data_IF_012431341600
#
_entry.id   IF_012431341600
#
_cell.length_a   1.000
_cell.length_b   1.000
_cell.length_c   1.000
_cell.angle_alpha   90.00
_cell.angle_beta   90.00
_cell.angle_gamma   90.00
#
_symmetry.space_group_name_H-M   'P 1'
#
loop_
_entity.id
_entity.type
_entity.pdbx_description
1 polymer ?
#
# COMPACT_ATOMS: atom_id res chain seq x y z
N UNK A 1 15.22 15.48 -28.93
CA UNK A 1 14.45 14.49 -28.33
C UNK A 1 14.65 14.41 -26.51
N UNK A 2 14.35 14.38 -25.43
CA UNK A 2 14.30 14.69 -24.32
C UNK A 2 14.85 13.09 -23.53
N UNK A 3 15.52 13.59 -22.55
CA UNK A 3 16.72 11.89 -22.45
C UNK A 3 16.32 12.04 -21.09
N UNK A 4 16.35 11.24 -20.02
CA UNK A 4 16.22 10.66 -18.49
C UNK A 4 17.91 10.53 -18.76
N UNK A 5 17.76 12.22 -18.04
CA UNK A 5 19.66 12.11 -17.39
C UNK A 5 20.05 11.98 -16.30
N UNK A 6 19.10 11.50 -14.87
CA UNK A 6 19.70 11.26 -13.57
C UNK A 6 18.79 10.52 -12.90
N UNK A 7 18.89 9.78 -12.34
CA UNK A 7 18.03 8.80 -11.13
C UNK A 7 18.61 8.63 -9.55
N UNK A 8 17.74 9.72 -8.56
CA UNK A 8 18.72 9.82 -7.56
C UNK A 8 17.80 9.49 -6.72
N UNK A 9 18.31 8.69 -5.55
CA UNK A 9 17.70 8.18 -4.22
C UNK A 9 17.97 8.73 -3.02
N UNK A 10 16.69 9.03 -2.72
CA UNK A 10 16.79 9.83 -0.84
C UNK A 10 15.85 9.10 -0.20
N UNK A 11 16.51 7.97 1.23
CA UNK A 11 16.05 7.46 2.01
C UNK A 11 16.21 8.80 3.17
N UNK A 12 14.67 8.44 3.58
CA UNK A 12 13.72 10.34 4.25
C UNK A 12 13.23 9.25 5.45
N UNK A 13 13.26 10.16 6.90
CA UNK A 13 12.16 9.44 7.89
C UNK A 13 10.86 9.45 7.32
N UNK A 14 9.56 8.57 7.71
CA UNK A 14 10.38 7.78 8.89
C UNK A 14 10.90 6.70 8.00
N UNK A 15 11.16 5.91 7.20
CA UNK A 15 10.88 4.78 6.57
C UNK A 15 10.87 4.50 4.82
N UNK A 16 10.93 5.95 4.50
CA UNK A 16 10.40 6.24 2.60
C UNK A 16 11.82 6.47 1.63
N UNK A 17 11.24 5.60 1.08
CA UNK A 17 12.49 5.95 -0.25
C UNK A 17 12.10 6.43 -1.19
N UNK A 18 12.68 7.76 -1.49
CA UNK A 18 11.83 8.60 -2.63
C UNK A 18 12.90 8.12 -3.94
N UNK A 19 12.61 8.78 -4.66
CA UNK A 19 13.39 8.46 -6.32
C UNK A 19 12.78 9.47 -6.99
N UNK A 20 14.18 10.19 -7.51
CA UNK A 20 13.46 11.58 -8.86
C UNK A 20 14.28 11.17 -9.87
N UNK A 21 13.72 11.41 -10.97
CA UNK A 21 14.04 10.90 -12.59
C UNK A 21 14.46 12.17 -12.81
N UNK A 22 15.52 13.06 -13.16
CA UNK A 22 16.13 14.22 -13.95
C UNK A 22 15.67 13.81 -15.49
N UNK A 23 15.38 15.04 -16.42
CA UNK A 23 15.64 14.78 -17.86
C UNK A 23 16.41 16.45 -18.45
N UNK A 24 16.65 15.74 -19.73
CA UNK A 24 17.97 17.01 -19.96
C UNK A 24 16.90 18.11 -20.09
N UNK A 25 15.55 18.36 -20.31
CA UNK A 25 15.23 19.88 -20.50
C UNK A 25 14.61 20.37 -19.24
N UNK A 26 15.57 19.52 -18.12
CA UNK A 26 14.59 19.97 -16.73
C UNK A 26 13.98 19.72 -16.09
N UNK A 27 13.07 18.52 -16.04
CA UNK A 27 11.78 18.23 -15.36
C UNK A 27 12.17 17.24 -14.75
N UNK A 28 11.78 17.69 -13.69
CA UNK A 28 12.28 16.26 -12.77
C UNK A 28 10.42 15.81 -11.75
N UNK A 29 10.86 14.36 -12.43
CA UNK A 29 9.30 13.63 -11.83
C UNK A 29 9.86 12.85 -10.67
N UNK A 30 9.00 12.80 -9.84
CA UNK A 30 9.14 11.84 -8.47
C UNK A 30 8.38 10.74 -8.45
N UNK A 31 8.82 9.51 -7.91
CA UNK A 31 8.29 7.86 -7.54
C UNK A 31 8.79 8.00 -5.75
N UNK A 32 7.84 6.83 -5.63
CA UNK A 32 8.53 5.84 -3.89
C UNK A 32 8.36 4.23 -4.65
N UNK A 33 9.40 4.18 -3.72
CA UNK A 33 10.21 2.81 -3.51
C UNK A 33 9.51 2.20 -1.63
N UNK A 34 9.12 0.98 -1.49
CA UNK A 34 8.93 0.34 -0.57
C UNK A 34 10.41 -0.69 -0.34
N UNK A 35 10.04 -1.64 0.71
CA UNK A 35 10.60 -2.60 1.09
C UNK A 35 11.62 -2.01 2.41
N UNK A 36 10.84 -1.46 3.52
CA UNK A 36 11.83 -0.64 4.74
C UNK A 36 12.92 -1.44 5.24
N UNK A 37 13.24 -2.82 5.48
CA UNK A 37 13.79 -4.00 6.10
C UNK A 37 14.89 -4.13 4.72
N UNK A 38 14.67 -3.88 3.33
CA UNK A 38 15.61 -3.89 2.38
C UNK A 38 16.46 -2.59 1.55
N UNK A 39 16.31 -1.64 2.49
CA UNK A 39 16.15 -0.26 1.90
C UNK A 39 17.32 0.07 1.01
N UNK A 40 18.20 -0.86 1.29
CA UNK A 40 20.01 -0.99 0.43
C UNK A 40 19.40 -1.42 -0.36
N UNK A 41 19.49 -2.32 -0.21
CA UNK A 41 19.05 -3.42 -1.42
C UNK A 41 18.45 -2.83 -2.63
N UNK A 42 17.41 -2.29 -2.32
CA UNK A 42 15.87 -1.24 -3.02
C UNK A 42 16.66 0.08 -3.79
N UNK A 43 17.80 0.38 -2.82
CA UNK A 43 18.35 1.57 -3.45
C UNK A 43 19.75 1.14 -4.43
N UNK A 44 20.34 0.18 -4.29
CA UNK A 44 21.26 -0.78 -5.32
C UNK A 44 20.59 -0.97 -6.64
N UNK A 45 19.40 -1.69 -6.71
CA UNK A 45 18.31 -2.26 -7.63
C UNK A 45 17.86 -0.78 -8.74
N UNK A 46 17.68 0.12 -7.60
CA UNK A 46 17.49 1.19 -8.33
C UNK A 46 18.36 2.04 -9.56
N UNK A 47 19.79 1.99 -8.86
CA UNK A 47 21.24 2.13 -9.07
C UNK A 47 21.36 1.30 -10.23
N UNK A 48 20.87 0.17 -10.41
CA UNK A 48 21.66 -1.08 -11.58
C UNK A 48 20.58 -0.61 -12.66
N UNK A 49 18.75 -0.79 -12.49
CA UNK A 49 18.36 -0.18 -13.22
C UNK A 49 18.34 0.99 -14.37
N UNK A 50 19.28 2.46 -13.40
CA UNK A 50 19.23 3.79 -13.97
C UNK A 50 20.10 3.51 -14.83
N UNK A 51 21.15 2.75 -14.89
CA UNK A 51 22.30 2.40 -16.02
C UNK A 51 21.99 1.82 -16.96
N UNK A 52 20.83 1.18 -17.38
CA UNK A 52 20.17 0.37 -18.28
C UNK A 52 18.95 1.61 -18.73
N UNK A 53 18.39 2.70 -18.44
CA UNK A 53 17.47 3.31 -18.97
C UNK A 53 18.02 5.05 -19.37
N UNK A 54 18.69 5.50 -18.22
CA UNK A 54 19.89 6.66 -18.65
C UNK A 54 19.74 6.74 -20.03
N UNK A 55 19.42 8.06 -20.72
CA UNK A 55 19.74 8.44 -21.83
C UNK A 55 18.86 7.46 -22.72
N UNK A 56 17.69 6.81 -22.39
CA UNK A 56 16.07 6.62 -23.11
C UNK A 56 14.73 8.16 -22.71
N UNK A 57 13.89 7.86 -23.76
CA UNK A 57 13.22 8.83 -23.81
C UNK A 57 12.28 8.61 -22.73
N UNK A 58 12.07 9.43 -22.15
CA UNK A 58 10.92 9.28 -20.89
C UNK A 58 9.66 9.00 -21.34
N UNK A 59 9.15 9.78 -22.48
CA UNK A 59 7.95 9.30 -22.74
C UNK A 59 7.52 8.12 -23.38
N UNK A 60 8.82 6.88 -23.59
CA UNK A 60 8.42 5.59 -23.56
C UNK A 60 7.85 4.82 -21.70
N UNK A 61 7.15 5.11 -21.49
CA UNK A 61 6.98 4.63 -20.46
C UNK A 61 6.77 2.95 -20.33
N UNK A 62 6.07 2.62 -20.94
CA UNK A 62 5.73 0.74 -21.07
C UNK A 62 7.00 -0.20 -21.93
N UNK A 63 7.41 0.86 -23.04
CA UNK A 63 9.16 0.03 -22.74
C UNK A 63 9.92 0.23 -22.24
N UNK A 64 9.97 1.66 -21.47
CA UNK A 64 11.07 1.32 -20.41
C UNK A 64 10.58 0.01 -18.99
N UNK A 65 9.33 0.34 -19.21
CA UNK A 65 8.56 -0.72 -17.79
C UNK A 65 9.39 -2.56 -17.81
N UNK A 66 8.67 -2.53 -19.30
CA UNK A 66 9.04 -3.62 -20.27
C UNK A 66 10.53 -4.10 -19.75
N UNK A 67 11.94 -2.86 -20.30
CA UNK A 67 12.81 -3.23 -19.81
C UNK A 67 13.70 -3.54 -18.25
N UNK A 68 12.54 -2.97 -17.90
CA UNK A 68 13.20 -3.17 -16.41
C UNK A 68 12.66 -4.32 -15.66
N UNK A 69 11.24 -5.10 -15.73
CA UNK A 69 10.60 -6.12 -15.53
C UNK A 69 11.35 -7.10 -16.35
N UNK A 70 12.22 -7.03 -17.54
CA UNK A 70 11.95 -7.91 -18.58
C UNK A 70 13.11 -8.43 -18.79
N UNK A 71 13.42 -7.56 -19.00
CA UNK A 71 14.95 -7.31 -19.76
C UNK A 71 16.53 -8.37 -18.84
N UNK A 72 16.05 -8.74 -17.86
CA UNK A 72 16.90 -9.69 -17.01
C UNK A 72 16.69 -11.41 -17.29
N UNK A 73 17.43 -11.67 -17.52
CA UNK A 73 16.91 -13.21 -17.41
C UNK A 73 16.29 -13.75 -15.87
N UNK A 74 16.95 -13.33 -15.09
CA UNK A 74 16.01 -13.29 -13.37
C UNK A 74 15.83 -12.07 -13.50
N UNK A 75 14.08 -12.77 -12.62
CA UNK A 75 13.34 -11.96 -12.77
C UNK A 75 12.47 -11.99 -11.49
N UNK A 76 11.78 -10.68 -10.91
CA UNK A 76 11.15 -10.76 -10.30
C UNK A 76 11.45 -10.12 -8.59
N UNK A 77 10.44 -10.53 -7.50
CA UNK A 77 11.30 -10.17 -6.28
C UNK A 77 10.43 -8.99 -5.90
N UNK A 78 10.29 -8.43 -4.28
CA UNK A 78 10.06 -7.22 -3.99
C UNK A 78 10.59 -6.19 -4.18
N UNK A 79 12.64 -6.40 -4.07
CA UNK A 79 13.05 -5.27 -4.33
C UNK A 79 13.38 -4.81 -6.00
N UNK A 80 13.40 -5.87 -6.77
CA UNK A 80 13.66 -5.34 -8.38
C UNK A 80 11.94 -4.76 -8.89
N UNK A 81 11.36 -5.49 -8.14
CA UNK A 81 9.32 -4.80 -8.79
C UNK A 81 9.38 -3.13 -7.81
N UNK A 82 9.62 -2.93 -6.92
CA UNK A 82 9.75 -1.46 -6.41
C UNK A 82 10.73 -0.82 -6.96
N UNK A 83 11.86 -1.06 -6.82
CA UNK A 83 12.77 -0.09 -7.85
C UNK A 83 12.26 -0.18 -9.24
N UNK A 84 11.88 -1.40 -9.92
CA UNK A 84 11.25 -0.70 -11.60
C UNK A 84 9.64 0.36 -11.07
N UNK A 85 9.00 -0.35 -9.89
CA UNK A 85 7.60 0.88 -9.87
C UNK A 85 8.07 2.34 -9.51
N UNK A 86 8.87 2.51 -8.63
CA UNK A 86 9.31 3.93 -8.33
C UNK A 86 9.84 4.77 -9.87
N UNK A 87 10.44 4.23 -10.33
CA UNK A 87 10.51 4.76 -11.54
C UNK A 87 9.80 5.63 -12.86
N UNK A 88 8.70 4.02 -12.36
CA UNK A 88 7.99 4.28 -13.55
C UNK A 88 6.90 5.17 -12.84
N UNK A 89 6.21 5.51 -11.86
CA UNK A 89 5.58 6.41 -11.08
C UNK A 89 6.57 7.86 -11.66
N UNK A 90 7.65 7.76 -11.11
CA UNK A 90 8.46 9.03 -11.92
C UNK A 90 8.41 9.65 -13.29
N UNK A 91 8.40 8.45 -14.40
CA UNK A 91 8.34 8.58 -15.92
C UNK A 91 6.48 9.27 -15.92
N UNK A 92 5.64 9.20 -14.99
CA UNK A 92 4.42 9.22 -15.14
C UNK A 92 4.52 10.49 -14.54
N UNK A 93 4.75 11.00 -13.91
CA UNK A 93 4.65 12.27 -13.25
C UNK A 93 5.35 13.59 -14.44
N UNK A 94 6.81 13.08 -14.66
CA UNK A 94 7.21 13.73 -15.72
C UNK A 94 6.27 14.16 -16.87
N UNK A 95 5.40 12.82 -17.57
CA UNK A 95 4.47 12.62 -18.91
C UNK A 95 3.20 13.83 -17.85
N UNK A 96 2.91 14.00 -16.93
CA UNK A 96 1.59 15.00 -16.19
C UNK A 96 2.27 16.21 -16.44
N UNK A 97 3.74 16.86 -16.11
CA UNK A 97 4.14 17.69 -15.79
C UNK A 97 4.30 18.36 -17.45
N UNK A 98 5.05 17.67 -18.41
CA UNK A 98 5.15 18.00 -19.65
C UNK A 98 3.81 18.16 -20.37
N UNK A 99 2.65 17.54 -20.21
CA UNK A 99 1.33 18.19 -20.77
C UNK A 99 0.65 19.24 -20.13
N UNK A 100 1.22 19.53 -18.68
CA UNK A 100 0.26 20.45 -17.84
C UNK A 100 -1.29 19.71 -17.26
N UNK A 101 -0.90 18.17 -17.12
CA UNK A 101 -2.18 17.39 -16.88
C UNK A 101 -1.96 16.79 -15.70
N UNK A 102 -3.03 16.30 -15.32
CA UNK A 102 -2.32 15.31 -13.88
C UNK A 102 -2.56 14.15 -14.86
N UNK A 103 -1.97 13.10 -14.26
CA UNK A 103 -1.72 11.58 -14.65
C UNK A 103 -3.56 10.87 -15.17
N UNK A 104 -3.88 10.95 -14.08
CA UNK A 104 -5.68 10.63 -14.67
C UNK A 104 -6.32 10.72 -15.81
N UNK A 105 -5.58 11.70 -16.37
CA UNK A 105 -6.22 12.29 -17.83
C UNK A 105 -5.57 11.12 -18.71
N UNK A 106 -4.50 10.65 -18.51
CA UNK A 106 -4.19 9.91 -19.67
C UNK A 106 -4.66 8.19 -19.27
N UNK A 107 -5.53 8.04 -18.31
CA UNK A 107 -5.79 6.81 -17.80
C UNK A 107 -7.14 6.38 -18.21
N UNK A 108 -7.52 7.61 -19.09
CA UNK A 108 -9.11 7.85 -19.12
C UNK A 108 -10.31 8.30 -18.39
N UNK A 109 -9.51 9.46 -17.44
CA UNK A 109 -10.05 10.62 -17.36
C UNK A 109 -10.96 10.15 -15.72
N UNK A 110 -10.90 11.21 -14.94
CA UNK A 110 -11.76 10.58 -13.44
C UNK A 110 -12.78 10.24 -13.41
N UNK A 111 -13.81 9.03 -13.07
CA UNK A 111 -14.75 8.74 -12.45
C UNK A 111 -15.50 9.27 -11.40
N UNK A 112 -14.78 9.73 -10.32
CA UNK A 112 -14.87 10.51 -9.65
C UNK A 112 -14.21 11.73 -8.64
N UNK A 113 -14.85 12.39 -8.19
CA UNK A 113 -14.55 13.45 -7.34
C UNK A 113 -13.42 13.41 -6.15
N UNK A 114 -14.07 12.30 -5.25
CA UNK A 114 -13.29 12.51 -3.98
C UNK A 114 -13.30 10.77 -4.04
N UNK A 115 -11.91 10.43 -3.19
CA UNK A 115 -11.71 8.75 -3.01
C UNK A 115 -12.05 8.72 -1.46
N UNK A 116 -12.61 8.16 -1.19
CA UNK A 116 -12.91 7.19 0.59
C UNK A 116 -11.21 6.99 0.72
N UNK A 117 -11.10 6.94 1.98
CA UNK A 117 -10.00 6.68 3.00
C UNK A 117 -10.25 6.07 4.01
N UNK A 118 -9.46 5.04 4.65
CA UNK A 118 -9.49 4.43 5.59
C UNK A 118 -8.36 4.84 6.99
N UNK A 119 -8.50 5.21 8.12
CA UNK A 119 -7.51 5.37 9.18
C UNK A 119 -7.20 4.22 9.89
N UNK A 120 -6.09 3.73 9.86
CA UNK A 120 -5.12 2.60 10.90
C UNK A 120 -5.10 2.85 12.30
N UNK A 121 -5.66 2.30 13.29
CA UNK A 121 -5.78 2.00 14.72
C UNK A 121 -4.88 1.13 15.45
N UNK A 122 -4.60 0.41 16.37
CA UNK A 122 -3.86 -0.37 17.43
C UNK A 122 -2.45 -0.59 16.84
N UNK A 123 -1.66 -0.28 16.00
CA UNK A 123 -0.36 -0.48 15.41
C UNK A 123 -0.19 -1.85 15.29
N UNK A 124 1.22 -2.15 15.57
CA UNK A 124 1.14 -3.87 15.08
C UNK A 124 0.90 -4.88 15.82
N UNK A 125 0.87 -4.49 16.94
CA UNK A 125 0.41 -4.92 18.07
C UNK A 125 -0.89 -4.48 18.72
N UNK A 126 -1.93 -5.34 18.66
CA UNK A 126 -3.52 -4.11 19.07
C UNK A 126 -3.39 -3.38 20.14
N UNK A 127 -3.65 -2.33 20.89
CA UNK A 127 -3.68 -1.99 22.38
C UNK A 127 -4.36 -0.44 21.76
N UNK A 128 -5.21 -0.59 22.48
CA UNK A 128 -5.91 1.27 23.26
C UNK A 128 -6.76 1.27 21.80
N UNK A 129 -7.65 0.54 20.96
CA UNK A 129 -8.23 0.59 19.96
C UNK A 129 -9.57 1.29 19.55
N UNK A 130 -10.10 1.73 21.05
CA UNK A 130 -11.27 2.32 21.20
C UNK A 130 -11.06 3.71 21.28
N UNK A 131 -9.96 3.91 21.97
CA UNK A 131 -9.48 5.32 21.86
C UNK A 131 -9.07 5.59 20.89
N UNK A 132 -8.15 4.96 20.22
CA UNK A 132 -7.82 5.77 18.98
C UNK A 132 -8.66 5.79 17.95
N UNK A 133 -9.86 4.98 17.67
CA UNK A 133 -11.14 4.98 16.83
C UNK A 133 -12.03 6.33 17.26
N UNK A 134 -11.78 6.67 18.40
CA UNK A 134 -12.56 7.59 18.59
C UNK A 134 -11.98 9.37 18.03
N UNK A 135 -10.15 9.25 18.53
CA UNK A 135 -9.73 10.03 17.92
C UNK A 135 -10.01 9.93 16.30
N UNK A 136 -9.62 9.23 15.09
CA UNK A 136 -9.77 9.00 14.04
C UNK A 136 -11.19 9.44 13.70
N UNK A 137 -12.38 8.85 14.08
CA UNK A 137 -13.64 9.41 13.82
C UNK A 137 -14.15 10.86 14.11
N UNK A 138 -13.11 11.51 15.10
CA UNK A 138 -13.35 12.86 15.38
C UNK A 138 -13.21 13.38 14.03
N UNK A 139 -12.11 13.12 13.71
CA UNK A 139 -10.98 13.86 12.58
C UNK A 139 -11.82 13.70 11.01
N UNK A 140 -13.11 12.82 11.07
CA UNK A 140 -14.19 12.62 9.87
C UNK A 140 -13.95 11.34 9.23
N UNK A 141 -13.24 10.16 9.70
CA UNK A 141 -13.15 8.91 9.41
C UNK A 141 -14.13 8.14 9.69
N UNK A 142 -14.93 7.50 8.28
CA UNK A 142 -15.65 7.14 8.53
C UNK A 142 -15.07 5.42 8.67
N UNK A 143 -14.56 4.96 7.90
CA UNK A 143 -13.64 3.41 8.13
C UNK A 143 -12.35 3.20 9.00
N UNK A 144 -11.94 2.36 9.24
CA UNK A 144 -10.89 1.80 10.07
C UNK A 144 -10.34 0.72 10.14
N UNK A 145 -8.95 -0.03 9.68
CA UNK A 145 -8.23 -0.91 9.83
C UNK A 145 -7.02 -1.32 11.23
N UNK A 146 -7.44 -2.37 11.18
CA UNK A 146 -6.36 -2.60 12.79
C UNK A 146 -6.18 -4.17 12.77
N UNK A 147 -4.62 -4.49 13.42
CA UNK A 147 -4.48 -5.12 12.58
C UNK A 147 -5.07 -6.21 13.71
N UNK A 148 -5.26 -7.85 13.10
CA UNK A 148 -6.41 -8.52 14.41
C UNK A 148 -5.33 -9.11 15.49
N UNK A 149 -4.41 -9.74 15.47
CA UNK A 149 -3.55 -10.46 16.43
C UNK A 149 -2.30 -10.12 16.27
N UNK A 150 -1.72 -10.20 17.90
CA UNK A 150 -0.31 -10.50 17.92
C UNK A 150 -0.12 -11.62 17.41
N UNK A 151 1.19 -12.52 18.23
CA UNK A 151 0.99 -14.06 17.57
C UNK A 151 0.59 -15.02 17.69
N UNK A 152 0.34 -15.53 17.09
CA UNK A 152 -0.28 -16.78 17.04
C UNK A 152 0.07 -18.10 16.39
N UNK A 153 -0.30 -19.27 17.11
CA UNK A 153 1.00 -20.46 17.43
C UNK A 153 -0.29 -21.13 16.04
N UNK A 154 0.51 -22.41 14.89
CA UNK A 154 -0.28 -22.76 14.00
C UNK A 154 -1.67 -23.36 14.67
N UNK A 155 -1.58 -23.84 15.72
CA UNK A 155 -3.10 -24.36 16.32
C UNK A 155 -2.51 -23.70 17.98
N UNK A 156 -3.12 -22.44 18.24
CA UNK A 156 -3.43 -22.11 19.80
C UNK A 156 -4.80 -22.06 20.37
N UNK A 157 -4.21 -21.81 21.94
CA UNK A 157 -5.63 -22.06 23.06
C UNK A 157 -7.22 -21.45 22.59
N UNK A 158 -8.00 -21.40 22.81
CA UNK A 158 -9.47 -21.06 22.63
C UNK A 158 -9.08 -19.07 23.16
N UNK A 159 -8.35 -19.41 24.21
CA UNK A 159 -8.53 -17.98 24.93
C UNK A 159 -7.61 -17.03 24.25
N UNK A 160 -6.87 -17.13 23.03
CA UNK A 160 -6.32 -16.34 22.04
C UNK A 160 -7.09 -15.58 21.24
N UNK A 161 -8.20 -16.20 20.33
CA UNK A 161 -9.17 -16.03 19.91
C UNK A 161 -10.31 -14.81 20.24
N UNK A 162 -10.26 -15.42 21.87
CA UNK A 162 -11.08 -14.59 22.76
C UNK A 162 -11.03 -13.33 22.99
N UNK A 163 -9.38 -12.39 22.67
CA UNK A 163 -8.62 -11.85 22.70
C UNK A 163 -8.68 -10.77 21.33
N UNK A 164 -9.11 -11.81 20.07
CA UNK A 164 -9.60 -10.93 18.89
C UNK A 164 -10.55 -10.59 19.17
N UNK A 165 -11.76 -11.18 19.48
CA UNK A 165 -13.09 -11.20 19.49
C UNK A 165 -13.04 -10.06 20.19
N UNK A 166 -12.39 -9.94 21.10
CA UNK A 166 -13.34 -8.89 22.72
C UNK A 166 -12.37 -7.26 22.10
N UNK A 167 -11.63 -7.18 21.07
CA UNK A 167 -11.54 -6.15 20.76
C UNK A 167 -12.06 -5.82 19.73
N UNK A 168 -12.49 -6.83 18.74
CA UNK A 168 -13.55 -5.99 17.60
C UNK A 168 -14.72 -6.14 18.74
N UNK A 169 -15.49 -6.72 19.07
CA UNK A 169 -16.22 -6.36 20.04
C UNK A 169 -16.67 -4.97 20.68
N UNK A 170 -15.33 -4.90 21.50
CA UNK A 170 -15.48 -3.38 22.23
C UNK A 170 -15.27 -1.99 20.86
N UNK A 171 -14.85 -2.29 19.78
CA UNK A 171 -15.40 -1.28 18.68
C UNK A 171 -16.62 -1.21 18.17
N UNK A 172 -17.62 -2.26 18.12
CA UNK A 172 -18.68 -2.64 17.74
C UNK A 172 -19.37 -2.24 19.23
N UNK A 173 -19.54 -2.42 20.24
CA UNK A 173 -20.11 -1.60 21.45
C UNK A 173 -19.72 -0.39 21.32
N UNK A 174 -18.61 0.31 21.30
CA UNK A 174 -18.38 1.78 21.28
C UNK A 174 -19.12 2.25 20.26
N UNK A 175 -19.04 2.15 19.11
CA UNK A 175 -19.68 2.85 17.92
C UNK A 175 -20.64 2.10 16.89
N UNK A 176 -20.85 1.17 17.47
CA UNK A 176 -21.82 0.17 15.98
C UNK A 176 -21.81 -0.09 14.86
N UNK A 177 -22.32 -0.11 14.29
CA UNK A 177 -22.21 -0.57 13.15
C UNK A 177 -21.99 0.81 11.54
N UNK A 178 -22.56 1.90 12.13
CA UNK A 178 -22.47 3.00 11.61
C UNK A 178 -20.41 3.40 11.03
N UNK A 179 -19.67 2.45 11.63
CA UNK A 179 -18.29 3.00 11.32
C UNK A 179 -17.77 1.31 10.54
N UNK A 180 -17.17 1.54 9.60
CA UNK A 180 -16.71 0.85 8.59
C UNK A 180 -15.20 -0.09 9.29
N UNK A 181 -15.07 -1.47 9.40
CA UNK A 181 -14.37 -1.53 10.61
C UNK A 181 -13.26 -3.10 9.67
N UNK A 182 -12.57 -2.75 8.96
CA UNK A 182 -11.36 -3.96 8.22
C UNK A 182 -10.74 -4.64 9.27
N UNK A 183 -10.20 -5.62 9.30
CA UNK A 183 -9.36 -6.40 10.41
C UNK A 183 -8.47 -6.94 9.45
N UNK A 184 -7.21 -6.90 9.78
CA UNK A 184 -5.98 -7.41 9.31
C UNK A 184 -5.52 -8.36 9.73
N UNK A 185 -5.38 -9.62 9.15
CA UNK A 185 -4.27 -11.12 9.61
C UNK A 185 -2.85 -11.06 8.96
N UNK A 186 -2.43 -10.05 8.27
CA UNK A 186 -1.24 -9.59 7.66
C UNK A 186 -0.62 -10.71 7.65
N UNK A 187 -1.33 -12.36 7.23
CA UNK A 187 -0.48 -13.35 6.80
C UNK A 187 0.20 -14.11 8.50
N UNK A 188 -0.17 -13.78 9.29
CA UNK A 188 -0.10 -14.04 10.70
C UNK A 188 -0.59 -15.31 11.03
N UNK A 189 -1.91 -15.25 10.29
CA UNK A 189 -3.00 -16.23 11.17
C UNK A 189 -3.15 -17.93 10.25
N UNK A 190 -2.68 -19.14 10.67
CA UNK A 190 -1.92 -20.58 10.16
C UNK A 190 -3.79 -20.56 10.16
N UNK A 191 -4.15 -21.69 8.71
CA UNK A 191 -5.40 -21.80 8.26
C UNK A 191 -6.43 -22.48 8.88
N UNK A 192 -6.08 -23.91 10.34
CA UNK A 192 -6.53 -23.67 11.23
C UNK A 192 -7.23 -22.86 12.19
N UNK A 193 -6.98 -22.14 12.70
CA UNK A 193 -6.59 -20.26 13.30
C UNK A 193 -7.73 -19.68 12.40
N UNK A 194 -7.75 -19.57 11.41
CA UNK A 194 -8.18 -18.64 10.49
C UNK A 194 -9.46 -18.89 10.38
N UNK A 195 -9.68 -20.29 10.14
CA UNK A 195 -11.05 -20.71 10.21
C UNK A 195 -11.92 -20.35 11.41
N UNK A 196 -10.99 -20.69 12.37
CA UNK A 196 -12.11 -20.45 13.78
C UNK A 196 -12.14 -18.97 13.67
N UNK A 197 -11.33 -18.02 13.87
CA UNK A 197 -12.03 -17.27 13.78
C UNK A 197 -12.74 -16.12 12.93
N UNK A 198 -12.46 -16.59 11.72
CA UNK A 198 -13.95 -16.41 10.70
C UNK A 198 -14.98 -16.27 10.95
N UNK A 199 -15.30 -17.85 11.74
CA UNK A 199 -16.74 -18.46 12.15
C UNK A 199 -16.85 -16.91 12.87
N UNK A 200 -16.31 -16.51 14.13
CA UNK A 200 -16.94 -16.05 15.30
C UNK A 200 -16.63 -14.13 14.83
N UNK A 201 -16.13 -14.04 13.85
CA UNK A 201 -16.23 -12.94 13.72
C UNK A 201 -17.21 -11.91 12.03
N UNK A 202 -17.95 -13.35 12.10
CA UNK A 202 -19.15 -13.20 11.08
C UNK A 202 -20.19 -12.20 11.97
N UNK A 203 -20.28 -12.08 12.76
CA UNK A 203 -21.30 -11.72 13.67
C UNK A 203 -21.10 -9.89 13.69
N UNK A 204 -20.07 -9.32 13.63
CA UNK A 204 -19.88 -8.16 13.53
C UNK A 204 -19.53 -7.50 12.52
N UNK A 205 -20.49 -8.14 11.14
CA UNK A 205 -20.39 -7.42 10.03
C UNK A 205 -18.88 -6.51 9.21
N UNK A 206 -18.13 -7.23 9.54
CA UNK A 206 -15.97 -6.30 9.15
C UNK A 206 -16.91 -5.95 7.26
N UNK A 207 -16.28 -4.69 7.03
CA UNK A 207 -16.19 -4.34 5.65
C UNK A 207 -14.99 -5.45 5.16
N UNK A 208 -13.95 -6.28 5.65
CA UNK A 208 -13.38 -7.49 4.99
C UNK A 208 -12.63 -8.03 6.12
N UNK A 209 -12.03 -8.76 5.65
CA UNK A 209 -11.00 -9.69 6.68
C UNK A 209 -9.50 -9.82 5.26
N UNK A 210 -8.87 -9.01 5.65
CA UNK A 210 -7.53 -9.06 4.98
C UNK A 210 -6.56 -10.51 5.09
N UNK A 211 -5.65 -10.53 4.44
CA UNK A 211 -4.74 -11.83 4.24
C UNK A 211 -4.86 -12.73 5.57
N UNK A 212 -5.70 -13.45 5.24
CA UNK A 212 -6.03 -14.93 6.49
C UNK A 212 -5.63 -15.49 6.52
N UNK A 213 -4.41 -15.80 5.69
CA UNK A 213 -3.87 -17.23 5.34
C UNK A 213 -2.26 -16.45 5.43
N UNK A 214 -0.95 -17.15 5.95
CA UNK A 214 0.17 -16.81 5.21
C UNK A 214 0.55 -16.55 3.57
N UNK A 215 2.23 -16.10 3.29
CA UNK A 215 2.02 -15.79 2.16
C UNK A 215 2.46 -17.10 1.36
N UNK A 216 1.84 -17.19 0.21
CA UNK A 216 1.66 -18.55 -0.53
C UNK A 216 0.72 -19.14 -0.48
N UNK A 217 0.10 -19.36 0.39
CA UNK A 217 -1.52 -20.02 0.95
C UNK A 217 -2.87 -19.54 -0.12
N UNK A 218 -2.38 -18.80 -0.87
CA UNK A 218 -3.64 -18.14 -1.46
C UNK A 218 -4.71 -18.55 -2.28
N UNK A 219 -3.74 -19.73 -3.11
CA UNK A 219 -4.83 -21.08 -3.72
C UNK A 219 -5.78 -21.42 -2.30
N UNK A 220 -5.83 -21.68 -1.11
CA UNK A 220 -6.93 -21.90 0.01
C UNK A 220 -7.55 -20.89 0.16
N UNK A 221 -7.70 -20.00 -0.43
CA UNK A 221 -8.48 -19.02 0.11
C UNK A 221 -10.19 -19.31 -0.37
N UNK A 222 -10.28 -20.03 -1.74
CA UNK A 222 -11.94 -20.77 -1.73
C UNK A 222 -12.22 -21.45 -0.75
N UNK A 223 -11.43 -21.78 0.07
CA UNK A 223 -11.89 -22.44 1.64
C UNK A 223 -11.92 -21.58 2.29
N UNK A 224 -11.65 -20.81 2.69
CA UNK A 224 -11.71 -20.20 3.88
C UNK A 224 -12.83 -18.96 3.12
N UNK A 225 -13.02 -18.81 2.15
CA UNK A 225 -14.33 -17.61 2.01
C UNK A 225 -16.07 -18.33 2.67
N UNK A 226 -15.42 -19.63 2.12
CA UNK A 226 -16.62 -20.60 2.59
C UNK A 226 -16.50 -20.24 4.02
N UNK A 227 -15.90 -20.42 5.02
CA UNK A 227 -15.97 -20.26 6.36
C UNK A 227 -16.05 -18.75 6.55
N UNK A 228 -15.31 -17.98 6.28
CA UNK A 228 -15.80 -16.08 6.16
C UNK A 228 -17.37 -16.05 6.30
N UNK A 229 -18.43 -17.06 5.19
CA UNK A 229 -19.75 -16.48 5.54
C UNK A 229 -20.05 -15.39 4.40
N UNK A 230 -20.22 -13.97 5.27
CA UNK A 230 -20.78 -12.98 4.81
C UNK A 230 -19.81 -11.94 4.76
N UNK A 231 -18.41 -12.19 5.11
CA UNK A 231 -17.22 -11.21 5.73
C UNK A 231 -16.47 -11.27 3.84
N UNK A 232 -16.52 -10.10 3.47
CA UNK A 232 -15.55 -10.37 2.23
C UNK A 232 -14.16 -10.49 2.73
N UNK A 233 -13.54 -11.00 2.17
CA UNK A 233 -12.26 -11.53 1.76
C UNK A 233 -10.97 -10.37 0.70
N UNK A 234 -9.74 -10.05 1.59
CA UNK A 234 -9.16 -8.79 0.76
C UNK A 234 -7.87 -9.96 0.73
N UNK A 235 -6.97 -9.40 -0.53
CA UNK A 235 -5.34 -9.78 -0.21
C UNK A 235 -4.82 -9.23 -1.45
N UNK A 236 -3.74 -9.37 -1.66
CA UNK A 236 -2.56 -8.92 -2.66
C UNK A 236 -2.46 -7.94 -2.48
N UNK A 237 -1.53 -7.32 -1.56
CA UNK A 237 -0.09 -6.19 -0.84
C UNK A 237 0.85 -6.89 -1.62
N UNK A 238 1.30 -7.99 -1.36
CA UNK A 238 2.36 -8.85 -1.25
C UNK A 238 2.63 -9.62 -2.43
N UNK A 239 1.28 -9.52 -3.97
CA UNK A 239 1.59 -9.22 -5.18
C UNK A 239 2.46 -9.11 -5.75
N UNK A 240 2.75 -9.07 -6.78
CA UNK A 240 3.55 -8.33 -8.13
C UNK A 240 3.43 -8.48 -9.39
N UNK A 241 2.90 -9.12 -9.57
CA UNK A 241 2.67 -9.10 -11.11
C UNK A 241 0.87 -9.67 -11.17
N UNK A 242 0.71 -9.22 -12.61
CA UNK A 242 -0.49 -9.26 -13.31
C UNK A 242 -0.93 -10.75 -13.33
N UNK A 243 0.49 -11.80 -13.48
CA UNK A 243 0.07 -12.82 -13.43
C UNK A 243 -0.52 -13.78 -12.46
N UNK A 244 0.24 -13.20 -10.92
CA UNK A 244 -0.10 -13.46 -9.83
C UNK A 244 -1.56 -12.88 -9.84
N UNK A 245 -2.04 -12.14 -9.87
CA UNK A 245 -3.55 -11.37 -9.64
C UNK A 245 -4.27 -12.60 -10.24
N UNK A 246 -4.10 -12.63 -11.57
CA UNK A 246 -4.92 -13.65 -12.63
C UNK A 246 -5.16 -14.91 -11.79
N UNK A 247 -4.24 -15.29 -11.45
CA UNK A 247 -4.46 -16.75 -10.38
C UNK A 247 -5.23 -16.64 -9.82
N UNK A 248 -5.40 -15.81 -8.33
CA UNK A 248 -5.80 -15.39 -7.31
C UNK A 248 -7.20 -15.05 -7.52
N UNK A 249 -7.30 -14.24 -8.85
CA UNK A 249 -8.73 -13.76 -8.86
C UNK A 249 -9.14 -14.92 -10.03
N UNK A 250 -8.60 -16.11 -10.72
CA UNK A 250 -9.58 -17.08 -11.24
C UNK A 250 -9.54 -18.14 -10.36
N UNK A 251 -8.92 -18.72 -9.24
CA UNK A 251 -9.38 -19.25 -8.02
C UNK A 251 -10.49 -18.93 -7.51
N UNK A 252 -10.42 -17.80 -7.57
CA UNK A 252 -11.69 -16.63 -6.41
C UNK A 252 -11.17 -17.10 -5.27
N UNK A 253 -12.55 -16.80 -4.20
CA UNK A 253 -12.56 -16.42 -2.59
C UNK A 253 -12.02 -15.31 -2.40
N UNK A 254 -11.45 -14.50 -3.31
CA UNK A 254 -11.44 -12.99 -2.83
C UNK A 254 -12.32 -12.18 -3.89
N UNK A 255 -13.18 -11.20 -2.86
CA UNK A 255 -13.89 -9.96 -3.14
C UNK A 255 -13.14 -8.86 -2.93
N UNK A 256 -11.77 -8.57 -2.57
CA UNK A 256 -11.30 -7.21 -3.12
C UNK A 256 -9.60 -7.57 -3.13
N UNK A 257 -9.19 -7.42 -4.33
CA UNK A 257 -7.61 -7.27 -4.31
C UNK A 257 -7.15 -6.09 -3.43
N UNK A 258 -5.68 -5.79 -3.23
CA UNK A 258 -5.03 -4.90 -2.44
C UNK A 258 -3.32 -4.52 -3.42
N UNK A 259 -3.83 -4.11 -4.46
CA UNK A 259 -2.77 -4.09 -5.16
C UNK A 259 -1.65 -3.02 -4.72
N UNK A 260 -0.30 -2.94 -4.45
CA UNK A 260 0.34 -1.77 -4.00
C UNK A 260 1.76 -0.88 -5.09
N UNK A 261 0.89 0.10 -5.17
CA UNK A 261 1.72 0.96 -6.41
C UNK A 261 3.34 1.21 -6.62
N UNK A 262 3.60 1.19 -5.22
CA UNK A 262 4.91 1.07 -4.84
C UNK A 262 5.68 -0.46 -5.10
N UNK A 263 4.92 -1.46 -5.33
CA UNK A 263 5.17 -2.82 -6.17
C UNK A 263 5.15 -2.81 -7.06
N UNK A 264 3.60 -2.51 -8.09
CA UNK A 264 3.26 -2.77 -9.51
C UNK A 264 3.44 -1.82 -10.17
N UNK A 265 3.56 -0.49 -9.84
CA UNK A 265 3.43 0.08 -10.25
C UNK A 265 2.03 0.86 -11.14
N UNK A 266 2.19 2.25 -11.17
CA UNK A 266 1.17 2.94 -11.55
C UNK A 266 0.17 2.44 -12.14
N UNK A 267 1.10 2.19 -13.88
CA UNK A 267 0.06 1.60 -15.07
C UNK A 267 -0.11 0.06 -15.17
N UNK A 268 0.38 -0.80 -14.25
CA UNK A 268 -0.05 -2.34 -13.93
C UNK A 268 -0.63 -2.02 -12.82
N UNK A 269 -0.87 -1.30 -12.06
CA UNK A 269 -2.35 -0.86 -10.63
C UNK A 269 -3.88 -0.67 -11.75
N UNK A 270 -3.37 0.39 -12.97
CA UNK A 270 -5.04 0.32 -13.69
C UNK A 270 -4.94 -0.62 -14.27
N UNK A 271 -3.90 -1.52 -15.00
CA UNK A 271 -4.06 -2.50 -15.57
C UNK A 271 -5.09 -4.11 -14.91
N UNK A 272 -4.57 -3.66 -13.26
CA UNK A 272 -5.38 -4.91 -12.26
C UNK A 272 -6.51 -4.05 -12.27
N UNK A 273 -6.82 -3.08 -12.29
CA UNK A 273 -8.31 -2.54 -11.47
C UNK A 273 -9.34 -3.32 -12.33
N UNK A 274 -8.74 -3.09 -14.22
CA UNK A 274 -9.41 -3.48 -15.08
C UNK A 274 -9.94 -4.57 -14.94
N UNK A 275 -8.81 -5.47 -14.53
CA UNK A 275 -8.76 -7.21 -14.80
C UNK A 275 -10.04 -7.39 -13.56
N UNK A 276 -9.63 -6.70 -12.52
CA UNK A 276 -10.26 -7.21 -11.45
C UNK A 276 -12.41 -6.76 -11.51
N UNK A 277 -12.19 -6.05 -12.21
CA UNK A 277 -13.75 -5.41 -12.98
C UNK A 277 -14.74 -6.59 -13.61
N UNK A 278 -13.51 -7.35 -14.39
CA UNK A 278 -14.15 -8.55 -15.08
C UNK A 278 -14.65 -9.83 -14.46
N UNK A 279 -13.66 -9.70 -13.25
CA UNK A 279 -14.13 -10.57 -12.29
C UNK A 279 -15.49 -10.51 -11.16
N UNK A 280 -15.59 -9.00 -10.95
CA UNK A 280 -16.92 -8.22 -10.31
C UNK A 280 -16.19 -8.42 -8.55
N UNK A 281 -14.96 -8.14 -8.88
CA UNK A 281 -14.16 -7.82 -7.70
C UNK A 281 -13.74 -6.13 -7.52
N UNK A 282 -13.55 -5.80 -6.10
CA UNK A 282 -13.27 -5.06 -5.61
C UNK A 282 -11.89 -4.88 -5.77
N UNK A 283 -11.48 -3.03 -5.21
CA UNK A 283 -10.16 -3.10 -5.42
C UNK A 283 -10.12 -1.98 -4.33
N UNK A 284 -9.44 -2.47 -3.13
CA UNK A 284 -8.97 -1.03 -2.29
C UNK A 284 -7.15 -1.30 -1.98
N UNK A 285 -6.41 -0.10 -2.97
CA UNK A 285 -5.10 -0.39 -2.92
C UNK A 285 -4.47 -0.08 -1.65
N UNK A 286 -3.52 -1.21 -1.29
CA UNK A 286 -2.77 -0.72 -0.09
C UNK A 286 -1.46 0.33 -0.12
N UNK A 287 -1.99 0.95 0.95
CA UNK A 287 -0.82 2.19 0.80
C UNK A 287 -0.67 2.69 1.87
N UNK A 288 0.09 2.17 3.21
CA UNK A 288 0.52 2.39 4.23
C UNK A 288 2.26 3.34 3.82
N UNK A 289 2.18 3.77 2.67
CA UNK A 289 3.73 4.59 2.04
C UNK A 289 3.45 5.60 2.54
N UNK A 290 4.47 6.76 1.91
CA UNK A 290 4.58 7.88 1.79
C UNK A 290 3.56 8.67 0.99
N UNK A 291 4.21 10.10 0.31
CA UNK A 291 3.35 10.84 -0.20
C UNK A 291 3.04 10.66 -1.58
N UNK A 292 4.59 10.31 -1.89
CA UNK A 292 4.42 10.08 -3.65
C UNK A 292 3.53 8.64 -4.09
N UNK A 293 4.07 7.76 -3.38
CA UNK A 293 2.97 6.09 -3.67
C UNK A 293 1.28 6.71 -2.91
N UNK A 294 1.19 7.14 -2.53
CA UNK A 294 -0.45 8.23 -2.15
C UNK A 294 -1.03 8.93 -3.35
N UNK A 295 -0.58 9.57 -4.03
CA UNK A 295 -0.45 10.37 -4.92
C UNK A 295 -0.77 9.47 -6.32
N UNK A 296 0.27 8.83 -6.20
CA UNK A 296 0.44 7.83 -7.68
C UNK A 296 -0.91 6.99 -7.59
N UNK A 297 -1.36 6.36 -6.60
CA UNK A 297 -2.25 4.93 -6.40
C UNK A 297 -3.68 6.17 -6.30
N UNK A 298 -3.72 7.46 -5.88
CA UNK A 298 -4.91 8.30 -5.81
C UNK A 298 -5.08 8.83 -7.80
N UNK A 299 -4.12 9.00 -8.58
CA UNK A 299 -4.33 8.98 -9.50
C UNK A 299 -5.24 7.76 -9.99
N UNK A 300 -5.21 6.76 -9.93
CA UNK A 300 -5.74 5.43 -10.63
C UNK A 300 -7.11 4.93 -10.35
N UNK A 301 -6.76 5.62 -8.53
CA UNK A 301 -8.59 5.16 -7.84
C UNK A 301 -9.33 6.37 -8.25
N UNK A 302 -8.97 7.15 -9.05
CA UNK A 302 -10.12 8.40 -9.36
C UNK A 302 -10.51 7.73 -10.78
N UNK A 303 -10.15 6.93 -11.56
CA UNK A 303 -9.82 6.72 -13.36
C UNK A 303 -10.61 5.38 -12.86
N UNK A 304 -10.54 4.13 -11.68
CA UNK A 304 -11.18 3.06 -11.69
C UNK A 304 -12.81 2.87 -11.14
N UNK A 305 -13.24 2.36 -11.78
CA UNK A 305 -15.24 2.52 -11.13
C UNK A 305 -15.22 1.85 -9.78
N UNK A 306 -14.42 0.53 -9.93
CA UNK A 306 -14.30 -0.57 -8.85
C UNK A 306 -13.12 -0.25 -7.78
N UNK A 307 -12.44 0.48 -7.43
CA UNK A 307 -11.92 1.46 -6.40
C UNK A 307 -13.22 1.51 -5.45
N UNK A 308 -13.33 0.70 -4.12
CA UNK A 308 -13.75 1.19 -3.12
C UNK A 308 -13.64 2.38 -1.87
N UNK A 309 -12.11 1.99 -1.54
CA UNK A 309 -11.36 2.69 -0.89
C UNK A 309 -9.87 2.80 -1.09
N UNK A 310 -9.15 3.77 -0.55
CA UNK A 310 -7.64 4.22 -0.65
C UNK A 310 -7.21 3.77 0.45
N UNK A 311 -6.41 3.14 1.08
CA UNK A 311 -5.19 2.98 2.14
C UNK A 311 -4.33 4.75 2.24
N UNK A 312 -4.13 4.90 3.51
CA UNK A 312 -3.32 6.44 3.69
C UNK A 312 -2.43 6.39 4.64
N UNK A 313 -1.59 6.64 4.91
CA UNK A 313 -0.64 6.36 6.00
C UNK A 313 -0.32 7.42 7.31
N UNK A 314 -1.19 8.59 7.30
CA UNK A 314 -1.27 9.61 7.81
C UNK A 314 -1.42 9.05 9.71
N UNK A 315 -0.64 9.75 10.63
CA UNK A 315 -0.99 9.00 11.82
C UNK A 315 -0.57 7.34 12.31
N UNK A 316 -0.16 6.40 10.92
CA UNK A 316 0.43 5.54 11.53
C UNK A 316 1.73 5.75 12.76
N UNK A 317 1.52 4.54 13.49
CA UNK A 317 2.61 4.35 14.76
C UNK A 317 3.97 4.36 14.37
N UNK A 318 4.70 3.91 13.35
CA UNK A 318 5.75 4.37 12.72
C UNK A 318 6.16 5.80 12.58
N UNK A 319 5.31 6.34 12.48
CA UNK A 319 5.60 8.16 11.57
C UNK A 319 6.14 8.63 13.11
N UNK A 320 6.11 8.20 14.67
CA UNK A 320 6.28 8.88 16.11
C UNK A 320 7.59 8.63 16.45
N UNK A 321 8.41 7.51 15.29
CA UNK A 321 10.20 7.17 15.49
C UNK A 321 9.79 5.35 15.99
N UNK A 322 9.26 5.28 15.54
CA UNK A 322 9.01 3.31 15.37
C UNK A 322 10.34 2.69 15.41
N UNK A 323 10.70 1.62 15.91
CA UNK A 323 11.84 1.01 15.58
C UNK A 323 13.42 1.95 15.93
N UNK A 324 13.07 2.76 16.47
CA UNK A 324 14.07 3.86 16.47
C UNK A 324 14.60 4.45 15.30
N UNK A 325 13.48 4.70 14.43
CA UNK A 325 13.67 5.44 13.05
C UNK A 325 13.33 6.81 13.45
N UNK A 326 14.01 7.81 12.65
CA UNK A 326 13.58 9.33 13.46
C UNK A 326 12.32 9.41 12.82
N UNK A 327 11.56 10.33 13.85
CA UNK A 327 10.28 10.72 13.03
C UNK A 327 9.98 11.79 12.25
N UNK A 328 9.10 11.17 11.33
CA UNK A 328 8.48 12.18 9.93
C UNK A 328 7.03 11.49 9.93
N UNK A 329 6.32 12.81 9.20
CA UNK A 329 5.09 12.79 8.35
C UNK A 329 5.09 13.10 6.45
N UNK A 330 4.11 12.82 6.03
CA UNK A 330 4.31 12.41 4.79
C UNK A 330 4.15 14.07 4.22
N UNK A 331 3.77 14.80 4.82
CA UNK A 331 3.56 16.17 5.17
C UNK A 331 4.68 16.87 5.23
N UNK A 332 5.96 16.41 6.03
CA UNK A 332 7.21 17.23 5.88
C UNK A 332 7.68 17.25 4.45
N UNK A 333 7.63 16.80 3.88
CA UNK A 333 8.10 16.61 2.16
C UNK A 333 6.96 16.93 1.33
N UNK A 334 6.19 17.84 1.14
CA UNK A 334 5.36 18.41 -0.06
C UNK A 334 5.55 19.67 0.71
N UNK A 335 5.33 20.99 -0.58
CA UNK A 335 6.00 22.13 -0.57
C UNK A 335 4.13 22.49 -0.06
N UNK A 336 2.98 21.77 -0.52
CA UNK A 336 1.89 22.21 0.03
C UNK A 336 0.96 20.79 0.45
N UNK A 337 0.62 20.14 1.46
CA UNK A 337 0.38 19.14 2.21
C UNK A 337 -1.30 19.26 1.55
N UNK A 338 -1.90 19.86 1.02
CA UNK A 338 -3.74 20.41 0.78
C UNK A 338 -3.52 19.15 -0.28
N UNK A 339 -3.47 18.68 -1.37
CA UNK A 339 -3.83 17.65 -2.14
C UNK A 339 -4.00 16.28 -1.96
N UNK A 340 -3.24 16.31 -0.31
CA UNK A 340 -3.26 14.82 0.47
C UNK A 340 -3.56 15.17 1.49
N UNK A 341 -4.49 16.34 2.48
CA UNK A 341 -5.02 16.08 2.99
C UNK A 341 -6.61 15.82 3.49
N UNK A 342 -6.73 14.51 3.94
CA UNK A 342 -8.14 14.31 4.05
C UNK A 342 -9.38 14.87 4.86
N UNK A 343 -10.63 15.10 3.86
CA UNK A 343 -11.52 16.16 4.71
C UNK A 343 -13.11 15.20 4.41
N UNK A 344 -13.57 14.95 6.01
CA UNK A 344 -14.83 13.59 6.53
C UNK A 344 -14.53 12.52 5.66
N UNK A 345 -13.50 11.84 6.08
CA UNK A 345 -12.85 10.26 5.66
C UNK A 345 -12.64 10.35 3.73
N UNK A 346 -12.01 11.58 3.32
CA UNK A 346 -12.02 11.00 1.96
C UNK A 346 -11.21 12.10 1.58
N UNK A 347 -10.20 11.54 0.41
CA UNK A 347 -9.36 12.69 -0.24
C UNK A 347 -10.02 12.95 -1.82
N UNK A 348 -9.61 14.23 -1.97
CA UNK A 348 -10.26 15.17 -3.14
C UNK A 348 -9.52 14.32 -4.68
N UNK A 349 -9.80 14.39 -5.67
CA UNK A 349 -9.63 13.95 -6.85
C UNK A 349 -7.85 15.23 -6.90
N UNK A 350 -6.88 14.35 -7.46
CA UNK A 350 -5.55 15.61 -7.80
C UNK A 350 -6.18 16.04 -8.76
N UNK A 351 -5.49 17.45 -8.83
CA UNK A 351 -6.06 19.05 -9.91
C UNK A 351 -4.55 19.33 -10.49
N UNK A 352 -3.57 19.04 -9.79
CA UNK A 352 -2.14 19.46 -9.83
C UNK A 352 -1.66 18.34 -11.71
N UNK A 353 -0.61 18.90 -12.19
CA UNK A 353 0.25 18.22 -12.97
C UNK A 353 0.99 17.20 -12.83
N UNK A 354 1.21 16.09 -12.89
CA UNK A 354 2.10 14.81 -12.89
C UNK A 354 0.72 13.99 -11.91
N UNK A 355 1.56 13.65 -10.96
CA UNK A 355 1.02 12.85 -9.65
C UNK A 355 -0.04 13.89 -8.80
N UNK A 356 -0.12 15.59 -8.88
CA UNK A 356 -0.40 16.24 -8.32
C UNK A 356 0.07 16.91 -7.01
N UNK A 357 0.87 16.52 -6.44
CA UNK A 357 1.52 17.29 -5.58
C UNK A 357 2.88 17.80 -6.00
N UNK A 358 3.56 18.30 -4.66
CA UNK A 358 5.10 19.31 -5.52
C UNK A 358 5.62 18.71 -4.11
N UNK A 359 6.39 18.32 -4.38
CA UNK A 359 7.96 17.71 -3.22
C UNK A 359 8.71 19.02 -2.87
N UNK A 360 8.94 19.18 -1.70
CA UNK A 360 10.07 20.25 -0.83
C UNK A 360 11.14 19.07 -1.51
N UNK A 361 11.84 19.48 -2.24
CA UNK A 361 13.30 19.10 -2.83
C UNK A 361 14.41 19.27 -1.33
N UNK A 362 14.33 20.54 -1.21
CA UNK A 362 15.05 20.89 0.14
C UNK A 362 14.71 20.13 0.96
N UNK A 363 13.43 19.91 1.75
CA UNK A 363 13.39 18.75 2.98
C UNK A 363 13.83 17.68 2.39
N UNK A 364 13.61 17.08 1.16
CA UNK A 364 13.79 15.86 1.17
C UNK A 364 15.37 15.83 1.11
N UNK A 365 16.16 16.74 0.87
CA UNK A 365 18.09 16.44 0.77
C UNK A 365 18.44 16.60 2.23
N UNK A 366 17.43 17.55 2.75
CA UNK A 366 18.14 18.22 4.60
C UNK A 366 17.87 16.78 5.11
N UNK A 367 16.68 15.99 5.06
CA UNK A 367 16.03 15.03 5.57
C UNK A 367 16.53 13.66 5.28
N UNK A 368 18.03 14.08 4.31
CA UNK A 368 18.29 12.25 4.20
C UNK A 368 19.01 11.28 5.19
N UNK A 369 18.72 10.29 4.88
CA UNK A 369 19.52 9.56 6.26
C UNK A 369 19.56 8.54 5.71
N UNK A 370 20.91 7.36 6.28
CA UNK A 370 21.09 6.10 6.18
C UNK A 370 20.29 5.27 7.28
N UNK A 371 19.09 5.61 7.05
CA UNK A 371 18.42 4.90 8.33
C UNK A 371 18.44 3.36 7.64
N UNK A 372 18.68 2.29 8.82
CA UNK A 372 18.38 0.50 8.43
C UNK A 372 17.10 0.56 9.45
N UNK A 373 16.36 -0.53 9.09
CA UNK A 373 15.06 -1.11 9.72
C UNK A 373 15.65 -2.42 10.18
N UNK A 374 15.73 -3.03 11.40
CA UNK A 374 15.71 -4.62 11.40
C UNK A 374 14.79 -5.66 10.98
N UNK A 375 14.79 -6.39 11.00
CA UNK A 375 13.88 -7.49 10.94
C UNK A 375 13.29 -7.48 12.36
N UNK A 376 11.93 -7.75 12.81
CA UNK A 376 11.55 -7.67 14.13
C UNK A 376 12.43 -9.34 14.40
N UNK A 377 12.51 -9.51 15.17
CA UNK A 377 12.93 -11.07 16.25
C UNK A 377 11.39 -11.39 17.27
N UNK A 378 10.29 -11.57 16.70
CA UNK A 378 9.43 -11.95 17.14
C UNK A 378 9.35 -13.20 17.58
N UNK A 379 8.87 -13.98 18.94
CA UNK A 379 8.99 -14.80 19.31
C UNK A 379 8.29 -16.04 19.67
N UNK A 380 7.06 -16.83 19.41
CA UNK A 380 6.29 -17.64 20.28
C UNK A 380 7.07 -18.24 21.58
N UNK A 381 5.96 -18.43 22.49
CA UNK A 381 6.36 -18.86 24.01
C UNK A 381 7.34 -19.93 24.03
N UNK A 382 7.76 -20.81 22.88
CA UNK A 382 8.78 -21.65 22.75
C UNK A 382 10.01 -21.65 22.26
N UNK A 383 9.83 -20.47 21.98
CA UNK A 383 11.36 -19.68 21.44
C UNK A 383 11.37 -19.88 20.06
N UNK A 384 10.34 -20.42 18.69
CA UNK A 384 10.22 -20.50 17.79
C UNK A 384 10.15 -18.65 17.04
N UNK A 385 10.11 -18.41 15.66
CA UNK A 385 10.20 -17.25 15.53
C UNK A 385 9.02 -17.43 14.77
N UNK A 386 8.07 -16.18 15.79
CA UNK A 386 6.36 -15.92 15.13
C UNK A 386 6.70 -15.21 13.50
N UNK A 387 5.48 -15.52 12.78
CA UNK A 387 5.06 -15.09 11.70
C UNK A 387 5.00 -13.55 11.94
N UNK A 388 5.46 -12.88 10.82
CA UNK A 388 5.40 -11.50 10.89
C UNK A 388 4.28 -11.04 11.11
#
# INVERSE_FOLDING_TARGET
MDRIKEISVYRVPPRWILVAVGTDDGLTGWGEAIVPKRAAAVGGAIEDLAGNITGADPGRIEDLWQRMRRGGFFRDGPVLATAAASIEQALWDIKGHRHDLPVHEFLGGAVRERVRVYAWIGGDRPADVVTQAEARLAQGYTALKMNATEDLDLIDRASRLDEVIARVAAIRDAFGTAVDLALDFHGRVHRPMAKALLAELEQFGLMWVEEPLPPGQEDLLPEIARVAGRTPIATGERLLTRESFARLLSAGGVDIIQPDVSLTGLFELEKLCRMAEAYDVAVAPHCPNGPVSLAASLQVACCAGNVVIQEQSLGLHYHAGYAGLPRGEMFDYLADPRPLTPAGGALNRPAGAGLGITIDEAAVAERRSGWRLPDPDWRLDDGRLAEW
#
